data_IF_529749665511
#
_entry.id   IF_529749665511
#
_cell.length_a   1.000
_cell.length_b   1.000
_cell.length_c   1.000
_cell.angle_alpha   90.00
_cell.angle_beta   90.00
_cell.angle_gamma   90.00
#
_symmetry.space_group_name_H-M   'P 1'
#
loop_
_entity.id
_entity.type
_entity.pdbx_description
1 polymer ?
#
# COMPACT_ATOMS: atom_id res chain seq x y z
N UNK A 1 -2.41 -25.36 -2.97
CA UNK A 1 -1.93 -24.00 -3.09
C UNK A 1 -0.74 -23.73 -4.53
N UNK A 2 -0.18 -25.32 -4.50
CA UNK A 2 0.73 -25.41 -5.72
C UNK A 2 -0.45 -25.99 -7.46
N UNK A 3 -1.64 -26.53 -6.41
CA UNK A 3 -2.04 -27.02 -8.12
C UNK A 3 -3.30 -25.28 -8.86
N UNK A 4 -3.53 -24.33 -7.71
CA UNK A 4 -3.58 -22.94 -8.29
C UNK A 4 -2.71 -22.31 -9.18
N UNK A 5 -1.38 -22.59 -8.77
CA UNK A 5 0.11 -22.22 -9.57
C UNK A 5 0.00 -22.48 -10.96
N UNK A 6 -0.50 -24.17 -10.77
CA UNK A 6 -0.05 -25.15 -11.95
C UNK A 6 -1.24 -24.99 -13.05
N UNK A 7 -2.37 -24.53 -12.78
CA UNK A 7 -3.76 -24.12 -13.38
C UNK A 7 -3.67 -22.72 -14.03
N UNK A 8 -3.19 -22.06 -13.28
CA UNK A 8 -2.57 -20.38 -13.84
C UNK A 8 -1.09 -20.30 -14.87
N UNK A 9 -0.20 -21.38 -14.24
CA UNK A 9 0.99 -21.70 -15.30
C UNK A 9 0.31 -22.24 -16.51
N UNK A 10 -0.40 -23.00 -16.84
CA UNK A 10 -1.09 -23.94 -18.32
C UNK A 10 -2.00 -22.52 -18.82
N UNK A 11 -2.86 -21.92 -18.21
CA UNK A 11 -3.50 -20.50 -18.77
C UNK A 11 -2.74 -19.75 -19.41
N UNK A 12 -1.50 -19.28 -18.32
CA UNK A 12 -0.38 -18.35 -18.76
C UNK A 12 -0.01 -19.02 -20.27
N UNK A 13 0.70 -20.54 -19.99
CA UNK A 13 1.44 -20.89 -21.02
C UNK A 13 0.43 -20.80 -22.60
N UNK A 14 -0.93 -21.13 -22.46
CA UNK A 14 -1.69 -20.89 -23.74
C UNK A 14 -2.34 -19.68 -23.93
N UNK A 15 -1.86 -19.05 -22.91
CA UNK A 15 -1.87 -16.97 -23.51
C UNK A 15 -0.33 -16.88 -23.86
N UNK A 16 0.74 -17.51 -24.09
CA UNK A 16 1.74 -17.03 -24.59
C UNK A 16 2.12 -17.73 -25.63
N UNK A 17 1.29 -18.76 -25.86
CA UNK A 17 1.42 -19.23 -27.46
C UNK A 17 0.44 -18.37 -28.01
N UNK A 18 -0.72 -18.15 -27.94
CA UNK A 18 -1.71 -17.41 -28.59
C UNK A 18 -1.49 -16.08 -28.96
N UNK A 19 -0.07 -15.82 -28.27
CA UNK A 19 0.21 -13.89 -28.12
C UNK A 19 1.14 -14.49 -29.31
N UNK A 20 2.09 -15.03 -29.35
CA UNK A 20 3.56 -15.48 -30.34
C UNK A 20 2.82 -16.03 -31.92
N UNK A 21 1.50 -16.88 -31.57
CA UNK A 21 0.96 -16.96 -32.87
C UNK A 21 0.28 -15.38 -33.77
N UNK A 22 -0.35 -14.61 -32.68
CA UNK A 22 -0.69 -13.36 -33.15
C UNK A 22 0.18 -11.96 -33.61
N UNK A 23 1.82 -12.56 -32.62
CA UNK A 23 2.77 -11.91 -33.72
C UNK A 23 2.95 -11.57 -34.54
N UNK A 24 3.02 -13.30 -34.74
CA UNK A 24 3.64 -14.34 -36.01
C UNK A 24 2.79 -13.81 -37.14
N UNK A 25 1.46 -14.02 -36.82
CA UNK A 25 0.20 -13.74 -38.08
C UNK A 25 0.07 -11.93 -38.08
N UNK A 26 0.62 -10.96 -37.52
CA UNK A 26 1.21 -9.51 -37.67
C UNK A 26 1.28 -9.31 -39.22
N UNK A 27 1.35 -8.80 -40.25
CA UNK A 27 2.48 -8.35 -41.31
C UNK A 27 2.65 -6.96 -40.33
N UNK A 28 3.61 -6.76 -41.23
CA UNK A 28 4.48 -5.34 -40.78
C UNK A 28 3.89 -4.31 -41.65
N UNK A 29 2.89 -3.76 -40.38
CA UNK A 29 2.10 -2.68 -40.43
C UNK A 29 2.47 -1.50 -39.54
N UNK A 30 2.23 -0.42 -39.34
CA UNK A 30 2.84 0.62 -38.34
C UNK A 30 1.96 0.43 -36.96
N UNK A 31 1.25 -0.09 -36.87
CA UNK A 31 0.36 -1.11 -35.82
C UNK A 31 1.28 -2.02 -34.88
N UNK A 32 1.90 -2.32 -35.57
CA UNK A 32 2.76 -3.71 -34.99
C UNK A 32 3.41 -3.59 -33.34
N UNK A 33 3.94 -1.78 -33.15
CA UNK A 33 4.49 -1.34 -31.94
C UNK A 33 3.28 -1.00 -30.93
N UNK A 34 2.42 -0.62 -31.03
CA UNK A 34 0.95 -0.78 -30.32
C UNK A 34 0.91 -2.11 -29.86
N UNK A 35 0.39 -3.34 -30.81
CA UNK A 35 -0.20 -4.09 -30.34
C UNK A 35 0.76 -5.22 -29.67
N UNK A 36 1.92 -4.97 -29.95
CA UNK A 36 2.99 -5.55 -29.33
C UNK A 36 3.63 -5.05 -27.48
N UNK A 37 3.34 -4.23 -27.83
CA UNK A 37 3.28 -2.99 -26.14
C UNK A 37 1.82 -3.60 -25.52
N UNK A 38 0.80 -3.42 -25.80
CA UNK A 38 -0.58 -4.21 -25.33
C UNK A 38 -0.58 -5.55 -24.82
N UNK A 39 0.14 -6.46 -25.93
CA UNK A 39 0.42 -8.13 -25.73
C UNK A 39 1.27 -7.89 -24.22
N UNK A 40 2.37 -7.22 -24.53
CA UNK A 40 3.15 -7.48 -22.96
C UNK A 40 2.82 -6.80 -22.11
N UNK A 41 2.16 -5.82 -22.33
CA UNK A 41 1.35 -5.34 -21.05
C UNK A 41 0.33 -6.40 -20.32
N UNK A 42 -0.66 -6.82 -21.08
CA UNK A 42 -1.38 -7.74 -20.98
C UNK A 42 -0.84 -9.37 -19.85
N UNK A 43 0.47 -9.49 -20.68
CA UNK A 43 1.30 -10.61 -19.87
C UNK A 43 1.75 -10.45 -18.65
N UNK A 44 2.27 -9.16 -18.43
CA UNK A 44 2.56 -8.76 -17.04
C UNK A 44 0.87 -8.54 -16.35
N UNK A 45 -0.10 -8.12 -16.63
CA UNK A 45 -1.18 -8.15 -15.78
C UNK A 45 -1.80 -9.58 -15.74
N UNK A 46 -1.70 -10.21 -16.47
CA UNK A 46 -1.76 -12.08 -16.29
C UNK A 46 -0.41 -12.36 -15.21
N UNK A 47 0.78 -12.02 -15.13
CA UNK A 47 1.78 -12.46 -14.44
C UNK A 47 1.62 -11.51 -12.97
N UNK A 48 0.33 -10.56 -13.01
CA UNK A 48 0.23 -10.15 -11.48
C UNK A 48 -0.88 -10.71 -10.35
N UNK A 49 -1.37 -11.15 -11.53
CA UNK A 49 -2.46 -12.70 -11.00
C UNK A 49 -2.12 -13.20 -10.01
N UNK A 50 -1.19 -14.05 -10.04
CA UNK A 50 -0.67 -14.94 -8.78
C UNK A 50 -0.15 -14.66 -7.67
N UNK A 51 0.52 -13.04 -8.26
CA UNK A 51 1.55 -12.34 -7.39
C UNK A 51 0.68 -11.29 -6.12
N UNK A 52 -0.37 -11.49 -7.13
CA UNK A 52 -1.75 -10.34 -6.31
C UNK A 52 -2.15 -11.67 -5.31
N UNK A 53 -2.31 -12.86 -5.66
CA UNK A 53 -2.73 -13.80 -4.47
C UNK A 53 -2.20 -13.90 -3.05
N UNK A 54 -0.63 -14.04 -3.67
CA UNK A 54 0.14 -14.13 -2.49
C UNK A 54 0.64 -12.93 -2.11
N UNK A 55 0.16 -11.75 -2.18
CA UNK A 55 0.05 -10.58 -1.37
C UNK A 55 -1.36 -10.44 -0.83
N UNK A 56 -2.04 -11.33 -0.85
CA UNK A 56 -3.32 -11.12 0.06
C UNK A 56 -3.45 -12.42 0.63
N UNK A 57 -2.60 -13.25 0.55
CA UNK A 57 -2.45 -14.25 2.24
C UNK A 57 -2.37 -13.36 3.12
N UNK A 58 -1.25 -12.38 2.69
CA UNK A 58 -0.84 -11.92 4.31
C UNK A 58 -1.28 -10.66 4.28
N UNK A 59 -2.29 -10.36 3.73
CA UNK A 59 -3.36 -8.80 3.96
C UNK A 59 -4.36 -9.86 4.95
N UNK A 60 -4.90 -11.18 4.55
CA UNK A 60 -5.80 -11.68 4.85
C UNK A 60 -5.51 -12.00 6.38
N UNK A 61 -4.26 -12.85 6.95
CA UNK A 61 -3.53 -13.06 7.56
C UNK A 61 -2.97 -11.89 8.63
N UNK A 62 -2.81 -10.71 8.46
CA UNK A 62 -3.06 -9.35 8.97
C UNK A 62 -4.29 -8.97 9.81
N UNK A 63 -5.55 -9.45 8.46
CA UNK A 63 -6.91 -9.19 9.28
C UNK A 63 -7.74 -9.81 9.73
N UNK A 64 -7.22 -10.93 9.63
CA UNK A 64 -7.78 -11.97 10.84
C UNK A 64 -7.43 -12.68 11.94
N UNK A 65 -6.23 -11.58 12.77
CA UNK A 65 -5.61 -11.21 13.96
C UNK A 65 -5.50 -10.19 14.63
N UNK A 66 -6.74 -9.90 14.48
CA UNK A 66 -6.94 -8.16 14.72
C UNK A 66 -6.29 -7.69 16.15
N UNK A 67 -6.37 -9.01 17.25
CA UNK A 67 -6.20 -8.42 18.58
C UNK A 67 -4.65 -8.13 18.91
N UNK A 68 -4.00 -9.26 18.43
CA UNK A 68 -2.50 -9.55 18.13
C UNK A 68 -1.63 -8.21 17.85
N UNK A 69 -2.43 -7.61 16.83
CA UNK A 69 -1.61 -7.03 16.33
C UNK A 69 -1.66 -5.70 16.20
N UNK A 70 -2.75 -5.58 16.77
CA UNK A 70 -3.36 -4.24 17.27
C UNK A 70 -2.41 -3.63 18.69
N UNK A 71 -2.39 -4.97 19.47
CA UNK A 71 -1.52 -4.83 20.65
C UNK A 71 0.22 -4.66 20.49
N UNK A 72 0.93 -5.25 19.18
CA UNK A 72 1.60 -4.59 18.77
C UNK A 72 1.93 -3.54 18.14
N UNK A 73 0.84 -2.87 17.71
CA UNK A 73 1.16 -1.25 16.90
C UNK A 73 0.98 -0.46 18.31
N UNK A 74 0.00 -0.51 19.03
CA UNK A 74 0.25 -0.18 20.44
C UNK A 74 1.46 0.48 21.40
N UNK A 75 2.11 -1.12 21.29
CA UNK A 75 3.49 -0.75 22.45
C UNK A 75 4.48 0.27 21.14
N UNK A 76 4.24 -0.10 19.58
CA UNK A 76 5.08 0.62 19.25
C UNK A 76 5.18 1.92 19.37
N UNK A 77 3.29 2.39 19.42
CA UNK A 77 3.20 4.15 19.45
C UNK A 77 3.83 4.45 20.28
N UNK A 78 3.57 3.76 21.63
CA UNK A 78 4.09 3.96 23.07
C UNK A 78 5.56 4.37 23.11
N UNK A 79 6.38 3.44 22.88
CA UNK A 79 7.99 3.41 22.52
C UNK A 79 7.93 4.65 21.16
N UNK A 80 7.50 5.17 20.36
CA UNK A 80 7.67 5.99 19.43
C UNK A 80 7.69 7.64 19.94
N UNK A 81 6.42 7.50 20.83
CA UNK A 81 5.87 8.65 21.58
C UNK A 81 6.91 9.02 22.89
N UNK A 82 7.42 8.25 23.46
CA UNK A 82 8.01 7.99 24.49
C UNK A 82 9.56 8.76 23.91
N UNK A 83 9.82 8.18 22.55
CA UNK A 83 11.28 8.84 22.16
C UNK A 83 11.50 9.89 21.41
N UNK A 84 10.25 10.22 20.66
CA UNK A 84 9.60 11.86 20.43
C UNK A 84 9.46 12.86 21.50
N UNK A 85 8.62 12.40 22.87
CA UNK A 85 8.83 12.78 24.20
C UNK A 85 9.83 13.10 24.62
N UNK A 86 11.03 12.33 24.65
CA UNK A 86 12.01 12.32 25.11
C UNK A 86 13.47 13.10 24.64
N UNK A 87 12.86 13.43 23.07
CA UNK A 87 13.80 14.45 22.14
C UNK A 87 12.93 15.76 22.54
N UNK A 88 13.37 16.81 23.38
CA UNK A 88 12.64 17.77 24.06
C UNK A 88 12.23 18.54 22.51
N UNK A 89 10.91 18.38 22.32
CA UNK A 89 10.22 19.65 21.90
C UNK A 89 8.88 19.83 22.35
N UNK A 90 9.09 20.82 23.71
CA UNK A 90 8.13 21.44 24.79
C UNK A 90 7.31 21.83 23.91
N UNK A 91 5.62 21.81 23.47
CA UNK A 91 5.11 23.34 23.01
C UNK A 91 3.40 22.92 23.52
N UNK A 92 3.43 23.18 24.93
CA UNK A 92 2.20 23.59 25.37
C UNK A 92 1.67 24.90 25.01
N UNK A 93 0.31 24.64 24.49
CA UNK A 93 0.26 26.38 24.14
C UNK A 93 -0.71 26.41 24.76
N UNK A 94 -1.22 25.82 25.91
CA UNK A 94 -2.51 26.41 26.58
C UNK A 94 -2.42 26.37 27.94
N UNK A 95 -1.16 27.52 28.73
CA UNK A 95 -1.33 27.99 29.98
C UNK A 95 -0.66 29.17 30.20
N UNK A 96 -1.31 29.99 29.66
CA UNK A 96 -1.03 31.48 30.79
C UNK A 96 -2.70 32.51 30.40
N UNK A 97 -3.06 33.02 31.00
CA UNK A 97 -3.53 34.24 31.04
C UNK A 97 -4.94 34.67 31.39
N UNK A 98 -5.62 33.37 32.65
CA UNK A 98 -7.09 34.25 33.10
C UNK A 98 -6.09 35.83 33.90
N UNK A 99 -6.15 37.24 33.41
CA UNK A 99 -6.08 38.13 34.38
C UNK A 99 -6.81 38.56 34.75
N UNK A 100 -6.87 38.52 36.16
CA UNK A 100 -7.52 39.07 37.13
C UNK A 100 -7.92 40.58 37.33
N UNK A 101 -9.23 41.21 36.74
CA UNK A 101 -8.86 42.97 36.58
C UNK A 101 -9.62 43.31 37.57
N UNK A 102 -8.39 43.90 39.00
CA UNK A 102 -8.70 44.63 39.94
C UNK A 102 -8.41 45.97 39.39
N UNK A 103 -9.61 46.25 40.05
CA UNK A 103 -10.37 48.15 39.79
C UNK A 103 -9.01 48.95 39.90
N UNK A 104 -9.02 50.03 38.75
CA UNK A 104 -8.24 51.02 38.77
C UNK A 104 -8.82 52.16 39.51
N UNK A 105 -8.20 52.55 40.39
CA UNK A 105 -9.05 54.05 41.31
C UNK A 105 -8.31 54.88 40.74
N UNK A 106 -8.70 56.00 39.70
CA UNK A 106 -8.49 57.00 39.26
C UNK A 106 -8.69 58.23 40.04
N UNK A 107 -6.98 58.87 40.91
CA UNK A 107 -7.59 59.71 42.02
C UNK A 107 -6.52 60.78 41.50
N UNK A 108 -7.38 61.50 41.09
CA UNK A 108 -6.66 63.72 40.58
C UNK A 108 -5.81 64.08 40.66
#
# INVERSE_FOLDING_TARGET
>A
MKEAIYNWLEQLACYLILVTAVLHALPDSGYKKYIRFFTGLILVLLLASPVLQLFQTDVDRWMNDPEENYREWTEKMEDIQEEFTGTGISEDPMRDGIAEVEEIKIGR
#
